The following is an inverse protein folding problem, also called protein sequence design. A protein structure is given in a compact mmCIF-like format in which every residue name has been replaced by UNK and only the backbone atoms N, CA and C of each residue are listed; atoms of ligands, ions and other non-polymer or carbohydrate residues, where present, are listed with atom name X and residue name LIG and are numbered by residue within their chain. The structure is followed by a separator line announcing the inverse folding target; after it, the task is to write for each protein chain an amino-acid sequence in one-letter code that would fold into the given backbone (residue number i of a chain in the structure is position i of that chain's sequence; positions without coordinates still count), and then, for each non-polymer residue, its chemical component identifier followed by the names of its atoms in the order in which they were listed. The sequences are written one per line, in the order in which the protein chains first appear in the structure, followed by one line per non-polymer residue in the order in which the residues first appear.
data_IF_085719805605
#
_entry.id   IF_085719805605
#
_cell.length_a   1.000
_cell.length_b   1.000
_cell.length_c   1.000
_cell.angle_alpha   90.00
_cell.angle_beta   90.00
_cell.angle_gamma   90.00
#
_symmetry.space_group_name_H-M   'P 1'
#
loop_
_entity.id
_entity.type
_entity.pdbx_description
1 polymer ?
#
# COMPACT_ATOMS: atom_id res chain seq x y z
N UNK A 1 57.41 12.37 -53.67
CA UNK A 1 56.38 11.30 -53.12
C UNK A 1 55.85 10.96 -52.36
N UNK A 2 54.23 11.00 -52.99
CA UNK A 2 52.87 10.99 -52.43
C UNK A 2 53.14 10.21 -50.89
N UNK A 3 52.63 9.87 -49.64
CA UNK A 3 51.51 9.05 -49.37
C UNK A 3 50.32 9.51 -48.82
N UNK A 4 49.52 8.89 -49.33
CA UNK A 4 48.31 9.28 -49.05
C UNK A 4 47.46 8.36 -47.93
N UNK A 5 47.05 8.85 -46.88
CA UNK A 5 46.66 8.38 -45.64
C UNK A 5 44.95 8.01 -45.45
N UNK A 6 44.94 6.64 -45.42
CA UNK A 6 43.58 6.45 -45.61
C UNK A 6 42.35 6.88 -44.64
N UNK A 7 41.51 7.50 -44.79
CA UNK A 7 40.29 8.21 -43.56
C UNK A 7 39.49 6.58 -43.36
N UNK A 8 39.49 6.40 -41.88
CA UNK A 8 38.93 5.03 -41.47
C UNK A 8 37.15 5.94 -41.53
N UNK A 9 35.97 5.79 -41.64
CA UNK A 9 34.76 5.96 -41.32
C UNK A 9 34.26 5.47 -40.07
N UNK A 10 33.97 6.51 -39.35
CA UNK A 10 33.75 6.09 -37.91
C UNK A 10 32.25 5.76 -38.17
N UNK A 11 31.54 4.12 -37.73
CA UNK A 11 30.63 3.43 -37.79
C UNK A 11 30.04 4.22 -36.22
N UNK A 12 29.15 4.89 -36.53
CA UNK A 12 28.21 5.04 -34.90
C UNK A 12 27.37 4.53 -34.72
N UNK A 13 27.47 3.31 -33.77
CA UNK A 13 26.27 1.86 -33.74
C UNK A 13 25.41 3.03 -32.99
N UNK A 14 23.61 3.02 -33.27
CA UNK A 14 22.73 3.76 -32.54
C UNK A 14 22.19 3.33 -31.42
N UNK A 15 22.19 4.27 -30.31
CA UNK A 15 21.93 4.22 -29.08
C UNK A 15 20.89 3.73 -28.90
N UNK A 16 20.06 2.26 -29.33
CA UNK A 16 18.62 1.89 -28.94
C UNK A 16 19.10 0.64 -27.98
N UNK A 17 19.78 0.31 -27.46
CA UNK A 17 19.90 -1.03 -26.68
C UNK A 17 19.76 -0.87 -25.31
N UNK A 18 20.10 0.60 -25.07
CA UNK A 18 19.70 0.58 -23.65
C UNK A 18 18.19 1.29 -22.64
N UNK A 19 17.51 1.14 -24.09
CA UNK A 19 15.73 2.27 -23.68
C UNK A 19 15.07 0.96 -22.87
N UNK A 20 15.84 -0.71 -23.61
CA UNK A 20 14.74 -1.37 -23.10
C UNK A 20 14.55 -2.21 -21.31
N UNK A 21 16.13 -1.71 -20.89
CA UNK A 21 16.47 -1.87 -19.73
C UNK A 21 15.73 -0.74 -18.29
N UNK A 22 15.40 0.16 -18.82
CA UNK A 22 14.96 1.40 -17.74
C UNK A 22 13.17 0.86 -17.74
N UNK A 23 12.66 0.56 -18.66
CA UNK A 23 11.27 -0.02 -18.62
C UNK A 23 10.75 -1.28 -17.75
N UNK A 24 12.03 -2.34 -17.64
CA UNK A 24 11.80 -3.36 -16.94
C UNK A 24 12.12 -2.86 -15.38
N UNK A 25 12.33 -1.90 -14.88
CA UNK A 25 12.62 -1.73 -13.33
C UNK A 25 11.36 -0.88 -12.90
N UNK A 26 10.66 -0.51 -13.65
CA UNK A 26 9.79 0.34 -12.86
C UNK A 26 8.23 -0.56 -12.92
N UNK A 27 8.34 -1.92 -13.23
CA UNK A 27 7.33 -2.96 -12.65
C UNK A 27 7.06 -3.42 -11.47
N UNK A 28 7.54 -3.00 -10.60
CA UNK A 28 7.76 -3.51 -9.31
C UNK A 28 6.74 -2.36 -8.55
N UNK A 29 6.07 -1.65 -8.80
CA UNK A 29 5.15 -0.79 -7.66
C UNK A 29 3.99 -1.84 -7.16
N UNK A 30 4.50 -2.53 -6.50
CA UNK A 30 3.29 -3.57 -5.69
C UNK A 30 2.74 -2.37 -4.82
N UNK A 31 1.61 -1.68 -5.33
CA UNK A 31 0.24 -1.20 -4.66
C UNK A 31 -0.22 -2.36 -3.15
N UNK A 32 0.63 -2.49 -2.25
CA UNK A 32 0.37 -3.06 -1.14
C UNK A 32 -1.87 -2.76 -0.53
N UNK A 33 -2.04 -3.36 -0.24
CA UNK A 33 -3.53 -2.82 -0.39
C UNK A 33 -3.38 -2.79 1.73
N UNK A 34 -4.00 -1.61 1.56
CA UNK A 34 -3.82 -1.31 2.99
C UNK A 34 -4.59 -1.77 4.10
N UNK A 35 -5.47 -2.98 3.41
CA UNK A 35 -5.84 -3.64 4.66
C UNK A 35 -5.39 -5.42 4.85
N UNK A 36 -5.18 -5.21 6.00
CA UNK A 36 -4.62 -6.56 6.34
C UNK A 36 -5.08 -7.49 7.30
N UNK A 37 -5.55 -8.51 7.31
CA UNK A 37 -6.09 -9.60 8.02
C UNK A 37 -5.21 -9.73 9.17
N UNK A 38 -5.24 -9.39 10.91
CA UNK A 38 -4.04 -9.51 11.77
C UNK A 38 -4.65 -11.09 12.46
N UNK A 39 -5.76 -11.47 12.28
CA UNK A 39 -6.45 -13.31 12.99
C UNK A 39 -7.27 -13.64 12.06
N UNK A 40 -6.84 -14.39 11.75
CA UNK A 40 -7.72 -15.21 10.62
C UNK A 40 -7.53 -16.40 11.11
N UNK A 41 -9.50 -17.06 11.56
CA UNK A 41 -9.61 -18.27 11.71
C UNK A 41 -10.58 -18.79 11.19
N UNK A 42 -10.90 -20.19 11.00
CA UNK A 42 -11.17 -21.02 10.31
C UNK A 42 -13.46 -20.30 9.87
N UNK A 43 -13.73 -19.72 11.02
CA UNK A 43 -14.80 -18.90 11.50
C UNK A 43 -15.31 -17.74 11.49
N UNK A 44 -14.26 -16.84 11.09
CA UNK A 44 -14.48 -15.27 11.03
C UNK A 44 -12.64 -14.60 11.07
N UNK A 45 -12.07 -13.57 11.46
CA UNK A 45 -11.53 -12.81 12.07
C UNK A 45 -11.58 -11.78 11.87
N UNK A 46 -10.49 -10.50 12.10
CA UNK A 46 -10.49 -9.44 12.64
C UNK A 46 -9.59 -8.89 11.12
N UNK A 47 -10.71 -7.84 10.76
CA UNK A 47 -9.74 -6.87 9.57
C UNK A 47 -9.21 -5.73 9.71
N UNK A 48 -7.69 -4.97 10.14
CA UNK A 48 -8.09 -3.93 9.80
C UNK A 48 -7.45 -3.73 8.57
N UNK A 49 -7.61 -1.95 8.60
CA UNK A 49 -7.70 -1.02 7.92
C UNK A 49 -6.90 0.26 8.12
N UNK A 50 -5.98 0.99 7.45
CA UNK A 50 -5.63 2.49 7.51
C UNK A 50 -7.01 3.57 6.89
N UNK A 51 -7.12 4.47 7.49
CA UNK A 51 -8.16 5.22 6.40
C UNK A 51 -7.35 6.97 7.27
N UNK A 52 -7.83 7.86 6.11
CA UNK A 52 -7.05 9.23 6.40
C UNK A 52 -8.39 10.10 7.00
N UNK A 53 -8.06 10.37 8.68
CA UNK A 53 -9.36 11.03 9.11
C UNK A 53 -10.39 11.82 8.50
N UNK A 54 -9.71 12.60 7.62
CA UNK A 54 -10.59 13.53 6.53
C UNK A 54 -11.87 12.92 5.88
N UNK A 55 -11.59 12.05 5.64
CA UNK A 55 -12.61 10.86 5.02
C UNK A 55 -13.42 9.78 6.25
N UNK A 56 -14.68 9.54 5.84
CA UNK A 56 -15.64 8.99 6.89
C UNK A 56 -14.96 7.76 6.57
N UNK A 57 -14.71 7.25 7.73
CA UNK A 57 -14.52 5.97 8.00
C UNK A 57 -15.48 4.64 6.93
N UNK A 58 -16.57 5.01 7.24
CA UNK A 58 -17.61 4.08 6.59
C UNK A 58 -17.83 4.20 5.25
N UNK A 59 -17.12 5.29 4.64
CA UNK A 59 -17.08 5.56 2.92
C UNK A 59 -15.98 5.70 2.47
N UNK A 60 -14.92 4.83 3.44
CA UNK A 60 -13.60 4.77 2.84
C UNK A 60 -13.37 3.67 1.89
N UNK A 61 -12.61 4.05 1.19
CA UNK A 61 -12.05 2.87 -0.21
C UNK A 61 -11.34 1.78 0.60
N UNK A 62 -10.84 1.70 1.65
CA UNK A 62 -9.89 0.72 2.44
C UNK A 62 -11.07 -0.10 2.99
N UNK A 63 -12.37 0.45 3.69
CA UNK A 63 -13.22 -0.35 4.23
C UNK A 63 -13.84 -1.26 3.03
N UNK A 64 -14.18 -0.63 2.13
CA UNK A 64 -14.97 -1.70 0.85
C UNK A 64 -13.67 -2.58 0.24
N UNK A 65 -12.32 -2.28 0.56
CA UNK A 65 -11.88 -3.47 0.37
C UNK A 65 -11.81 -4.49 1.88
N UNK A 66 -12.32 -4.15 2.50
CA UNK A 66 -12.09 -4.87 3.58
C UNK A 66 -13.19 -5.88 3.88
N UNK A 67 -14.47 -5.27 3.26
CA UNK A 67 -16.01 -5.93 3.31
C UNK A 67 -15.83 -6.79 2.21
N UNK A 68 -15.22 -6.26 1.41
CA UNK A 68 -14.63 -7.28 -0.20
C UNK A 68 -14.04 -8.69 -0.11
N UNK A 69 -12.49 -8.34 0.62
CA UNK A 69 -12.32 -9.79 1.37
C UNK A 69 -13.00 -10.88 2.14
N UNK A 70 -13.73 -10.28 3.31
CA UNK A 70 -14.47 -10.87 4.51
C UNK A 70 -15.54 -11.45 3.54
N UNK A 71 -15.99 -10.95 2.71
CA UNK A 71 -17.25 -11.20 1.33
C UNK A 71 -16.36 -12.96 0.69
N UNK A 72 -14.92 -12.83 -0.10
CA UNK A 72 -14.31 -13.97 -0.44
C UNK A 72 -14.48 -15.19 0.50
N UNK A 73 -13.94 -14.51 1.72
CA UNK A 73 -13.54 -15.81 2.50
C UNK A 73 -14.63 -16.63 3.27
N UNK A 74 -15.61 -15.77 3.38
CA UNK A 74 -17.24 -16.29 3.89
C UNK A 74 -18.06 -16.18 2.70
N UNK A 75 -18.40 -17.45 2.08
CA UNK A 75 -19.11 -17.56 0.71
C UNK A 75 -20.70 -17.43 0.90
N UNK A 76 -21.17 -18.56 2.09
CA UNK A 76 -22.06 -18.39 3.09
C UNK A 76 -22.88 -17.24 3.57
N UNK A 77 -21.82 -15.68 3.43
CA UNK A 77 -21.83 -14.73 4.21
C UNK A 77 -21.43 -14.72 5.40
N UNK A 78 -21.36 -13.36 6.17
CA UNK A 78 -20.66 -13.40 7.27
C UNK A 78 -21.62 -12.36 8.25
N UNK A 79 -21.80 -12.05 9.77
CA UNK A 79 -21.83 -10.82 10.73
C UNK A 79 -20.87 -10.45 11.34
N UNK A 80 -20.76 -8.72 11.21
CA UNK A 80 -20.22 -8.22 12.03
C UNK A 80 -20.00 -8.33 13.23
N UNK A 81 -19.47 -8.52 14.35
CA UNK A 81 -19.48 -8.89 15.62
C UNK A 81 -19.13 -7.20 16.37
N UNK A 82 -17.89 -6.80 15.73
CA UNK A 82 -17.60 -5.80 16.61
C UNK A 82 -16.73 -4.90 15.41
N UNK A 83 -16.79 -3.78 15.62
CA UNK A 83 -16.00 -2.81 14.80
C UNK A 83 -15.80 -1.41 15.24
N UNK A 84 -14.79 -0.46 15.14
CA UNK A 84 -14.05 0.69 16.10
C UNK A 84 -12.73 0.81 15.56
N UNK A 85 -12.53 2.29 15.64
CA UNK A 85 -11.17 2.41 16.05
C UNK A 85 -9.88 2.39 16.74
N UNK A 86 -8.78 1.34 16.77
CA UNK A 86 -8.49 0.77 17.23
C UNK A 86 -7.12 1.94 17.40
N UNK A 87 -6.44 2.30 18.18
CA UNK A 87 -5.10 3.16 18.79
C UNK A 87 -3.56 2.51 18.23
N UNK A 88 -3.23 3.19 17.72
CA UNK A 88 -1.20 2.85 17.65
C UNK A 88 -0.81 2.13 19.34
N UNK A 89 -0.85 0.93 19.13
CA UNK A 89 0.04 0.29 20.40
C UNK A 89 0.91 0.70 20.98
N UNK A 90 1.54 2.10 20.27
CA UNK A 90 2.88 2.60 21.19
C UNK A 90 1.75 3.86 22.24
N UNK A 91 1.17 3.64 22.98
CA UNK A 91 0.12 4.53 23.20
C UNK A 91 1.31 5.90 24.04
N UNK A 92 2.49 6.04 24.28
CA UNK A 92 3.55 7.18 24.48
C UNK A 92 3.98 7.63 23.22
N UNK A 93 4.01 7.00 22.13
CA UNK A 93 4.44 7.87 20.62
C UNK A 93 2.72 8.41 20.62
N UNK A 94 1.83 7.82 20.68
CA UNK A 94 0.28 8.20 19.86
C UNK A 94 -0.21 9.80 20.86
N UNK A 95 0.65 9.55 21.91
CA UNK A 95 0.02 11.24 23.17
C UNK A 95 1.42 11.54 22.61
N UNK A 96 2.59 11.55 22.13
CA UNK A 96 3.16 12.08 21.74
C UNK A 96 2.68 12.66 20.06
N UNK A 97 2.68 12.11 19.33
CA UNK A 97 2.55 12.25 18.19
C UNK A 97 1.10 12.73 17.67
N UNK A 98 -0.07 13.19 18.93
CA UNK A 98 -0.99 14.01 19.39
C UNK A 98 -0.52 15.44 19.46
N UNK A 99 0.76 15.25 19.54
CA UNK A 99 1.67 16.67 19.59
C UNK A 99 2.85 16.80 19.02
N UNK A 100 3.24 15.97 18.32
CA UNK A 100 4.76 15.85 17.67
C UNK A 100 4.45 15.35 16.05
N UNK A 101 4.06 16.61 15.46
CA UNK A 101 4.96 16.73 13.92
C UNK A 101 5.77 15.58 13.86
N UNK A 102 5.53 15.00 12.48
CA UNK A 102 6.65 14.07 11.89
C UNK A 102 8.23 14.82 11.67
N UNK A 103 8.82 13.93 11.78
CA UNK A 103 10.40 14.67 11.29
C UNK A 103 10.02 16.02 10.58
N UNK A 104 9.10 15.84 9.61
CA UNK A 104 8.89 17.09 8.26
C UNK A 104 7.62 17.85 8.69
N UNK A 105 7.20 17.81 9.84
CA UNK A 105 6.49 19.44 10.12
C UNK A 105 5.08 18.26 10.33
N UNK A 106 4.56 16.95 9.90
CA UNK A 106 3.27 16.66 9.30
C UNK A 106 2.96 15.77 10.57
N UNK A 107 1.61 16.58 11.13
CA UNK A 107 0.81 15.29 12.07
C UNK A 107 0.24 14.20 10.88
N UNK A 108 0.37 13.04 11.20
CA UNK A 108 -0.02 11.70 10.81
C UNK A 108 -1.68 12.03 10.53
N UNK A 109 -2.51 12.18 9.48
CA UNK A 109 -4.05 12.18 10.04
C UNK A 109 -4.66 10.61 9.47
N UNK A 110 -3.86 9.87 9.47
CA UNK A 110 -3.82 8.45 9.36
C UNK A 110 -4.23 7.55 11.06
N UNK A 111 -5.32 6.76 10.94
CA UNK A 111 -5.92 6.63 11.96
C UNK A 111 -6.44 4.88 11.70
N UNK A 112 -6.96 4.25 12.53
CA UNK A 112 -6.66 2.60 11.86
C UNK A 112 -8.25 2.27 12.59
N UNK A 113 -9.00 1.04 11.96
CA UNK A 113 -10.09 0.71 12.19
C UNK A 113 -9.91 -0.65 11.99
N UNK A 114 -10.54 -1.10 12.95
CA UNK A 114 -10.93 -2.83 13.04
C UNK A 114 -12.34 -3.64 12.99
N UNK A 115 -12.22 -4.17 12.20
CA UNK A 115 -13.67 -5.40 12.00
C UNK A 115 -13.76 -6.74 12.42
N UNK A 116 -14.16 -7.06 13.56
CA UNK A 116 -14.55 -8.23 13.86
C UNK A 116 -15.33 -8.64 13.07
N UNK A 117 -15.30 -9.99 12.21
CA UNK A 117 -16.67 -10.67 12.14
C UNK A 117 -16.50 -12.00 11.79
N UNK A 118 -17.45 -12.76 12.30
CA UNK A 118 -17.58 -14.25 11.93
C UNK A 118 -18.51 -14.57 10.86
N UNK A 119 -17.87 -15.81 10.20
CA UNK A 119 -18.71 -16.03 9.52
C UNK A 119 -20.11 -17.05 9.58
N UNK A 120 -21.10 -17.28 8.48
CA UNK A 120 -22.46 -17.46 8.90
C UNK A 120 -22.27 -19.14 8.34
#
# INVERSE_FOLDING_TARGET
METTVPHRPQSHAPAWENQLIVLALFSLASCAPDAQIIDETATGGTMLYSYIEEHDVLTSPERRDALYLMSEKCPSGYRISREGEVPRIDQAVDRAWMGQVSRDGQVSRERRWAIQYVCK
#
